data_IF_210278173445
#
_entry.id   IF_210278173445
#
_cell.length_a   1.000
_cell.length_b   1.000
_cell.length_c   1.000
_cell.angle_alpha   90.00
_cell.angle_beta   90.00
_cell.angle_gamma   90.00
#
_symmetry.space_group_name_H-M   'P 1'
#
loop_
_entity.id
_entity.type
_entity.pdbx_description
1 polymer ?
2 polymer ?
3 non-polymer ?
4 non-polymer ?
5 water ?
#
# COMPACT_ATOMS: atom_id res chain seq x y z
N UNK A 26 2.68 21.86 16.47
CA UNK A 26 1.53 21.55 15.59
C UNK A 26 1.91 21.62 14.09
N UNK A 27 1.61 20.58 13.30
CA UNK A 27 2.08 20.43 11.90
C UNK A 27 0.88 20.39 10.95
N UNK A 28 1.14 20.03 9.69
CA UNK A 28 0.24 20.13 8.52
C UNK A 28 -1.09 19.41 8.79
N UNK A 29 -2.23 20.01 8.42
CA UNK A 29 -3.57 19.45 8.74
C UNK A 29 -3.80 18.19 7.89
N UNK A 30 -3.35 18.18 6.64
CA UNK A 30 -3.53 17.00 5.78
C UNK A 30 -2.85 15.79 6.45
N UNK A 31 -1.66 15.95 6.94
CA UNK A 31 -0.90 14.87 7.61
C UNK A 31 -1.71 14.41 8.85
N UNK A 32 -2.19 15.33 9.69
CA UNK A 32 -3.01 15.03 10.89
C UNK A 32 -4.24 14.22 10.48
N UNK A 33 -4.90 14.61 9.37
CA UNK A 33 -6.13 14.00 8.86
C UNK A 33 -5.84 12.57 8.41
N UNK A 34 -4.77 12.39 7.65
CA UNK A 34 -4.36 11.02 7.21
C UNK A 34 -4.08 10.14 8.43
N UNK A 35 -3.49 10.67 9.49
CA UNK A 35 -3.16 9.87 10.68
C UNK A 35 -4.48 9.38 11.29
N UNK A 36 -5.48 10.25 11.40
CA UNK A 36 -6.76 9.80 12.05
C UNK A 36 -7.51 8.88 11.10
N UNK A 37 -7.30 8.96 9.79
CA UNK A 37 -7.98 8.09 8.82
C UNK A 37 -7.30 6.71 8.77
N UNK A 38 -6.18 6.54 9.43
CA UNK A 38 -5.37 5.30 9.30
C UNK A 38 -6.24 4.11 9.76
N UNK A 39 -6.51 3.08 8.96
CA UNK A 39 -7.35 1.99 9.43
C UNK A 39 -6.74 1.17 10.58
N UNK A 40 -7.59 0.46 11.32
CA UNK A 40 -7.22 -0.42 12.45
C UNK A 40 -6.46 -1.64 11.90
N UNK A 41 -5.60 -2.22 12.73
CA UNK A 41 -4.82 -3.47 12.46
C UNK A 41 -5.80 -4.57 12.03
N UNK A 42 -5.39 -5.50 11.17
CA UNK A 42 -6.27 -6.65 10.84
C UNK A 42 -5.41 -7.90 10.99
N UNK A 43 -5.99 -8.99 11.47
CA UNK A 43 -5.22 -10.23 11.76
C UNK A 43 -5.26 -11.10 10.52
N UNK A 44 -4.19 -11.87 10.29
CA UNK A 44 -4.16 -12.85 9.18
C UNK A 44 -5.04 -14.06 9.52
N UNK A 45 -4.99 -14.50 10.77
CA UNK A 45 -5.79 -15.70 11.21
C UNK A 45 -5.57 -16.85 10.24
N UNK A 46 -4.32 -17.33 10.06
CA UNK A 46 -4.08 -18.56 9.32
C UNK A 46 -4.83 -19.70 10.05
N UNK A 47 -5.42 -20.58 9.28
CA UNK A 47 -6.27 -21.67 9.80
C UNK A 47 -5.39 -22.66 10.57
N UNK A 48 -5.57 -22.78 11.89
CA UNK A 48 -4.70 -23.62 12.68
C UNK A 48 -4.97 -25.11 12.47
N UNK A 49 -6.01 -25.48 11.72
CA UNK A 49 -6.34 -26.90 11.43
C UNK A 49 -5.63 -27.31 10.13
N UNK A 50 -5.07 -26.37 9.36
CA UNK A 50 -4.49 -26.68 8.02
C UNK A 50 -2.98 -26.88 8.16
N UNK A 51 -2.38 -27.96 7.56
CA UNK A 51 -0.94 -28.14 7.68
C UNK A 51 -0.20 -26.96 7.00
N UNK A 52 0.93 -26.58 7.54
CA UNK A 52 1.83 -25.54 6.96
C UNK A 52 2.32 -26.03 5.59
N UNK A 53 2.31 -25.12 4.63
CA UNK A 53 2.62 -25.39 3.21
C UNK A 53 2.69 -24.06 2.48
N UNK A 54 3.16 -24.09 1.24
CA UNK A 54 3.25 -22.88 0.40
C UNK A 54 1.80 -22.46 0.13
N UNK A 55 0.92 -23.43 -0.10
CA UNK A 55 -0.50 -23.14 -0.48
C UNK A 55 -1.23 -22.47 0.69
N UNK A 56 -1.01 -22.93 1.90
CA UNK A 56 -1.55 -22.29 3.13
C UNK A 56 -1.01 -20.86 3.25
N UNK A 57 0.30 -20.67 3.17
CA UNK A 57 0.91 -19.33 3.35
C UNK A 57 0.34 -18.37 2.30
N UNK A 58 0.28 -18.80 1.04
CA UNK A 58 -0.22 -17.99 -0.09
C UNK A 58 -1.74 -17.75 0.07
N UNK A 59 -2.49 -18.74 0.56
CA UNK A 59 -3.94 -18.57 0.77
C UNK A 59 -4.15 -17.49 1.82
N UNK A 60 -3.38 -17.58 2.89
CA UNK A 60 -3.49 -16.70 4.07
C UNK A 60 -3.18 -15.26 3.62
N UNK A 61 -2.11 -15.10 2.84
CA UNK A 61 -1.71 -13.74 2.38
C UNK A 61 -2.75 -13.17 1.42
N UNK A 62 -3.29 -13.95 0.49
CA UNK A 62 -4.31 -13.47 -0.47
C UNK A 62 -5.60 -13.12 0.29
N UNK A 63 -5.95 -13.90 1.32
CA UNK A 63 -7.13 -13.63 2.18
C UNK A 63 -6.94 -12.34 2.96
N UNK A 64 -5.76 -12.16 3.57
CA UNK A 64 -5.40 -10.92 4.28
C UNK A 64 -5.48 -9.74 3.26
N UNK A 65 -4.91 -9.86 2.06
CA UNK A 65 -4.93 -8.75 1.06
C UNK A 65 -6.36 -8.40 0.69
N UNK A 66 -7.19 -9.42 0.47
CA UNK A 66 -8.63 -9.24 0.14
C UNK A 66 -9.31 -8.37 1.21
N UNK A 67 -9.08 -8.64 2.51
CA UNK A 67 -9.70 -7.86 3.60
C UNK A 67 -9.08 -6.47 3.71
N UNK A 68 -7.77 -6.36 3.58
CA UNK A 68 -7.12 -5.02 3.63
C UNK A 68 -7.60 -4.15 2.45
N UNK A 69 -7.85 -4.72 1.28
CA UNK A 69 -8.35 -3.97 0.11
C UNK A 69 -9.67 -3.28 0.43
N UNK A 70 -10.55 -3.89 1.25
CA UNK A 70 -11.83 -3.23 1.61
C UNK A 70 -11.53 -1.97 2.39
N UNK A 71 -10.65 -2.11 3.35
CA UNK A 71 -10.21 -1.08 4.32
C UNK A 71 -9.49 0.05 3.54
N UNK A 72 -8.74 -0.30 2.51
CA UNK A 72 -7.99 0.68 1.64
C UNK A 72 -8.99 1.50 0.84
N UNK A 73 -10.03 0.86 0.33
CA UNK A 73 -11.08 1.62 -0.41
C UNK A 73 -11.71 2.67 0.49
N UNK A 74 -12.08 2.34 1.74
CA UNK A 74 -12.71 3.30 2.66
C UNK A 74 -11.73 4.37 3.11
N UNK A 75 -10.46 3.99 3.27
CA UNK A 75 -9.39 4.95 3.61
C UNK A 75 -9.25 6.02 2.53
N UNK A 76 -9.27 5.63 1.25
CA UNK A 76 -8.98 6.55 0.12
C UNK A 76 -10.03 7.67 0.10
N UNK A 77 -11.25 7.35 0.52
CA UNK A 77 -12.36 8.32 0.57
C UNK A 77 -12.07 9.45 1.56
N UNK A 78 -11.22 9.24 2.58
CA UNK A 78 -10.79 10.28 3.52
C UNK A 78 -9.72 11.19 2.90
N UNK A 79 -9.15 10.83 1.74
CA UNK A 79 -8.07 11.68 1.18
C UNK A 79 -8.68 12.92 0.55
N UNK A 80 -8.30 14.13 1.00
CA UNK A 80 -8.91 15.35 0.49
C UNK A 80 -8.94 15.39 -1.05
N UNK A 81 -10.14 15.47 -1.60
CA UNK A 81 -10.35 15.57 -3.07
C UNK A 81 -10.50 14.24 -3.77
N UNK A 82 -10.15 13.09 -3.16
CA UNK A 82 -10.26 11.79 -3.87
C UNK A 82 -11.73 11.53 -4.25
N UNK A 83 -12.66 11.73 -3.32
CA UNK A 83 -14.12 11.48 -3.52
C UNK A 83 -14.73 12.42 -4.58
N UNK A 84 -14.02 13.46 -5.00
CA UNK A 84 -14.51 14.46 -5.99
C UNK A 84 -14.16 13.99 -7.39
N UNK A 85 -13.20 13.08 -7.53
CA UNK A 85 -12.90 12.48 -8.85
C UNK A 85 -14.10 11.65 -9.33
N UNK A 86 -14.16 11.38 -10.63
CA UNK A 86 -15.13 10.45 -11.21
C UNK A 86 -14.90 9.08 -10.58
N UNK A 87 -15.95 8.28 -10.43
CA UNK A 87 -15.80 6.92 -9.89
C UNK A 87 -14.82 6.19 -10.80
N UNK A 88 -14.82 6.49 -12.10
CA UNK A 88 -13.88 5.88 -13.06
C UNK A 88 -12.43 6.20 -12.62
N UNK A 89 -12.13 7.47 -12.33
CA UNK A 89 -10.76 7.88 -11.92
C UNK A 89 -10.43 7.31 -10.53
N UNK A 90 -11.38 7.29 -9.60
CA UNK A 90 -11.14 6.66 -8.27
C UNK A 90 -10.74 5.19 -8.48
N UNK A 91 -11.43 4.47 -9.37
CA UNK A 91 -11.13 3.05 -9.65
C UNK A 91 -9.72 2.93 -10.26
N UNK A 92 -9.39 3.78 -11.23
CA UNK A 92 -8.11 3.76 -11.95
C UNK A 92 -6.95 3.92 -10.95
N UNK A 93 -7.05 4.89 -10.05
CA UNK A 93 -5.98 5.18 -9.06
C UNK A 93 -5.82 3.92 -8.20
N UNK A 94 -6.92 3.34 -7.72
CA UNK A 94 -6.79 2.18 -6.81
C UNK A 94 -6.28 0.98 -7.60
N UNK A 95 -6.72 0.79 -8.85
CA UNK A 95 -6.29 -0.37 -9.66
C UNK A 95 -4.78 -0.31 -9.91
N UNK A 96 -4.21 0.88 -10.01
CA UNK A 96 -2.75 1.02 -10.19
C UNK A 96 -1.98 0.94 -8.87
N UNK A 97 -2.50 1.44 -7.77
CA UNK A 97 -1.69 1.69 -6.56
C UNK A 97 -1.90 0.65 -5.46
N UNK A 98 -2.92 -0.22 -5.58
CA UNK A 98 -3.36 -1.04 -4.41
C UNK A 98 -2.19 -1.82 -3.82
N UNK A 99 -1.35 -2.46 -4.64
CA UNK A 99 -0.29 -3.33 -4.13
C UNK A 99 0.80 -2.47 -3.49
N UNK A 100 1.08 -1.26 -4.00
CA UNK A 100 1.98 -0.31 -3.33
C UNK A 100 1.45 0.00 -1.93
N UNK A 101 0.15 0.25 -1.80
CA UNK A 101 -0.44 0.58 -0.48
C UNK A 101 -0.27 -0.61 0.50
N UNK A 102 -0.55 -1.82 0.03
CA UNK A 102 -0.42 -3.06 0.84
C UNK A 102 1.04 -3.22 1.26
N UNK A 103 1.97 -3.03 0.31
CA UNK A 103 3.42 -3.21 0.59
C UNK A 103 3.85 -2.16 1.59
N UNK A 104 3.47 -0.89 1.41
CA UNK A 104 3.93 0.12 2.41
C UNK A 104 3.46 -0.19 3.83
N UNK A 105 2.25 -0.72 3.99
CA UNK A 105 1.75 -1.17 5.32
C UNK A 105 2.69 -2.20 5.94
N UNK A 106 3.05 -3.24 5.16
CA UNK A 106 3.93 -4.31 5.64
C UNK A 106 5.27 -3.66 6.01
N UNK A 107 5.79 -2.80 5.16
CA UNK A 107 7.07 -2.08 5.40
C UNK A 107 7.04 -1.29 6.72
N UNK A 108 6.06 -0.44 6.92
CA UNK A 108 5.92 0.34 8.16
C UNK A 108 5.88 -0.58 9.41
N UNK A 109 5.10 -1.64 9.37
CA UNK A 109 4.92 -2.55 10.53
C UNK A 109 6.23 -3.28 10.83
N UNK A 110 7.15 -3.32 9.87
CA UNK A 110 8.38 -4.15 9.95
C UNK A 110 9.56 -3.33 10.44
N UNK A 111 9.42 -2.02 10.64
CA UNK A 111 10.57 -1.11 10.85
C UNK A 111 11.31 -1.44 12.16
N UNK A 112 10.64 -1.92 13.20
CA UNK A 112 11.35 -2.26 14.46
C UNK A 112 11.85 -3.71 14.48
N UNK A 113 11.69 -4.47 13.40
CA UNK A 113 12.10 -5.90 13.27
C UNK A 113 13.39 -5.97 12.44
N UNK A 114 14.01 -7.14 12.45
CA UNK A 114 15.26 -7.42 11.73
C UNK A 114 15.02 -8.62 10.83
N UNK A 115 15.02 -8.39 9.52
CA UNK A 115 14.96 -9.46 8.50
C UNK A 115 13.64 -10.24 8.65
N UNK A 116 12.61 -9.59 9.18
CA UNK A 116 11.25 -10.18 9.26
C UNK A 116 10.24 -9.19 8.71
N UNK A 117 9.19 -9.72 8.10
CA UNK A 117 8.08 -8.91 7.53
C UNK A 117 6.82 -9.16 8.34
N UNK A 118 6.31 -8.08 8.90
CA UNK A 118 5.05 -8.09 9.69
C UNK A 118 3.86 -7.91 8.76
N UNK A 119 3.41 -8.98 8.11
CA UNK A 119 2.15 -8.96 7.34
C UNK A 119 0.98 -8.58 8.27
N UNK A 120 1.05 -9.07 9.50
CA UNK A 120 0.04 -8.88 10.56
C UNK A 120 0.69 -9.29 11.88
N UNK A 121 0.11 -8.88 13.01
CA UNK A 121 0.73 -9.13 14.32
C UNK A 121 0.82 -10.64 14.54
N UNK A 122 -0.08 -11.40 13.92
CA UNK A 122 -0.15 -12.89 13.99
C UNK A 122 0.44 -13.51 12.70
N UNK A 123 1.23 -12.77 11.90
CA UNK A 123 1.80 -13.34 10.64
C UNK A 123 3.08 -12.61 10.26
N UNK A 124 4.17 -13.01 10.91
CA UNK A 124 5.51 -12.41 10.75
C UNK A 124 6.36 -13.42 10.00
N UNK A 125 6.82 -13.09 8.80
CA UNK A 125 7.59 -14.07 7.98
C UNK A 125 9.08 -13.78 8.06
N UNK A 126 9.89 -14.78 8.42
CA UNK A 126 11.37 -14.69 8.34
C UNK A 126 11.77 -15.31 7.00
N UNK A 127 13.07 -15.33 6.72
CA UNK A 127 13.65 -15.86 5.45
C UNK A 127 13.22 -17.32 5.24
N UNK A 128 13.34 -18.18 6.25
CA UNK A 128 12.91 -19.61 6.15
C UNK A 128 11.46 -19.67 5.65
N UNK A 129 10.55 -18.95 6.31
CA UNK A 129 9.13 -18.95 5.91
C UNK A 129 8.97 -18.39 4.49
N UNK A 130 9.67 -17.30 4.14
CA UNK A 130 9.60 -16.77 2.76
C UNK A 130 10.04 -17.86 1.76
N UNK A 131 11.14 -18.55 2.07
CA UNK A 131 11.60 -19.69 1.22
C UNK A 131 10.47 -20.72 1.09
N UNK A 132 9.87 -21.13 2.22
CA UNK A 132 8.80 -22.16 2.23
C UNK A 132 7.62 -21.69 1.37
N UNK A 133 7.32 -20.37 1.30
CA UNK A 133 6.17 -19.86 0.51
C UNK A 133 6.54 -19.57 -0.97
N UNK A 134 7.80 -19.70 -1.37
CA UNK A 134 8.25 -19.31 -2.73
C UNK A 134 8.33 -17.79 -2.88
N UNK A 135 8.53 -17.07 -1.77
CA UNK A 135 8.47 -15.58 -1.73
C UNK A 135 9.84 -15.00 -1.38
N UNK A 136 10.94 -15.77 -1.45
CA UNK A 136 12.25 -15.22 -0.99
C UNK A 136 12.60 -13.96 -1.76
N UNK A 137 12.49 -13.98 -3.08
CA UNK A 137 12.95 -12.85 -3.94
C UNK A 137 12.06 -11.63 -3.67
N UNK A 138 10.74 -11.82 -3.66
CA UNK A 138 9.79 -10.69 -3.43
C UNK A 138 10.05 -10.11 -2.04
N UNK A 139 10.19 -10.97 -1.03
CA UNK A 139 10.30 -10.53 0.38
C UNK A 139 11.67 -9.88 0.58
N UNK A 140 12.70 -10.29 -0.17
CA UNK A 140 14.03 -9.64 -0.04
C UNK A 140 13.90 -8.19 -0.56
N UNK A 141 13.13 -7.97 -1.61
CA UNK A 141 12.90 -6.62 -2.18
C UNK A 141 12.06 -5.78 -1.19
N UNK A 142 11.07 -6.37 -0.53
CA UNK A 142 10.30 -5.65 0.52
C UNK A 142 11.27 -5.29 1.65
N UNK A 143 12.17 -6.19 2.00
CA UNK A 143 13.13 -5.93 3.10
C UNK A 143 14.13 -4.82 2.69
N UNK A 144 14.40 -4.68 1.41
CA UNK A 144 15.25 -3.60 0.88
C UNK A 144 14.53 -2.26 1.14
N UNK A 145 13.21 -2.20 0.91
CA UNK A 145 12.43 -0.98 1.26
C UNK A 145 12.52 -0.71 2.76
N UNK A 146 12.37 -1.76 3.58
CA UNK A 146 12.41 -1.66 5.06
C UNK A 146 13.76 -1.06 5.46
N UNK A 147 14.85 -1.59 4.90
CA UNK A 147 16.24 -1.18 5.25
C UNK A 147 16.41 0.31 4.96
N UNK A 148 15.91 0.80 3.83
CA UNK A 148 16.08 2.22 3.46
C UNK A 148 15.27 3.09 4.42
N UNK A 149 14.03 2.72 4.71
CA UNK A 149 13.18 3.53 5.63
C UNK A 149 13.72 3.48 7.06
N UNK A 150 14.29 2.37 7.53
CA UNK A 150 14.98 2.35 8.86
C UNK A 150 16.12 3.36 8.92
N UNK A 151 16.95 3.40 7.90
CA UNK A 151 18.12 4.29 7.85
C UNK A 151 17.62 5.73 7.84
N UNK A 152 16.42 5.99 7.28
CA UNK A 152 15.89 7.36 7.18
C UNK A 152 15.07 7.71 8.43
N UNK A 153 14.86 6.77 9.36
CA UNK A 153 13.97 6.89 10.55
C UNK A 153 12.58 7.38 10.11
N UNK A 154 11.99 6.68 9.16
CA UNK A 154 10.62 6.97 8.66
C UNK A 154 9.67 7.09 9.86
N UNK A 155 8.91 8.19 9.90
CA UNK A 155 7.87 8.46 10.94
C UNK A 155 6.50 8.04 10.43
N UNK A 156 5.56 7.75 11.32
CA UNK A 156 4.18 7.43 10.91
C UNK A 156 3.59 8.54 10.01
N UNK A 157 3.82 9.82 10.33
CA UNK A 157 3.34 10.99 9.55
C UNK A 157 3.81 10.87 8.08
N UNK A 158 5.06 10.46 7.89
CA UNK A 158 5.68 10.36 6.56
C UNK A 158 5.11 9.15 5.84
N UNK A 159 4.94 8.04 6.56
CA UNK A 159 4.31 6.81 6.06
C UNK A 159 2.94 7.14 5.46
N UNK A 160 2.05 7.76 6.26
CA UNK A 160 0.67 7.91 5.79
C UNK A 160 0.67 8.90 4.62
N UNK A 161 1.55 9.88 4.61
CA UNK A 161 1.59 10.87 3.50
C UNK A 161 2.11 10.17 2.23
N UNK A 162 3.12 9.31 2.37
CA UNK A 162 3.66 8.59 1.17
C UNK A 162 2.62 7.62 0.62
N UNK A 163 1.82 6.98 1.47
CA UNK A 163 0.75 6.06 1.01
C UNK A 163 -0.21 6.86 0.13
N UNK A 164 -0.61 8.04 0.58
CA UNK A 164 -1.56 8.88 -0.18
C UNK A 164 -0.89 9.33 -1.47
N UNK A 165 0.37 9.73 -1.41
CA UNK A 165 1.10 10.16 -2.64
C UNK A 165 1.19 8.98 -3.61
N UNK A 166 1.48 7.77 -3.12
CA UNK A 166 1.57 6.58 -3.98
C UNK A 166 0.25 6.35 -4.72
N UNK A 167 -0.88 6.53 -4.02
CA UNK A 167 -2.20 6.44 -4.66
C UNK A 167 -2.36 7.51 -5.74
N UNK A 168 -2.10 8.78 -5.43
CA UNK A 168 -2.33 9.91 -6.38
C UNK A 168 -1.35 9.86 -7.56
N UNK A 169 -0.15 9.34 -7.34
CA UNK A 169 0.93 9.31 -8.35
C UNK A 169 1.04 7.94 -9.00
N UNK A 170 -0.07 7.20 -9.19
CA UNK A 170 0.06 5.76 -9.48
C UNK A 170 0.20 5.55 -10.99
N UNK A 171 0.09 6.57 -11.84
CA UNK A 171 0.43 6.50 -13.29
C UNK A 171 -0.51 5.56 -14.08
N UNK A 172 -1.75 5.48 -13.67
CA UNK A 172 -2.79 4.78 -14.47
C UNK A 172 -2.80 5.35 -15.90
N UNK A 173 -2.83 4.46 -16.90
CA UNK A 173 -3.02 4.80 -18.33
C UNK A 173 -4.44 5.36 -18.60
N UNK A 174 -5.41 5.22 -17.69
CA UNK A 174 -6.85 5.36 -18.03
C UNK A 174 -7.49 6.60 -17.39
N UNK A 175 -6.72 7.59 -16.96
CA UNK A 175 -7.26 8.76 -16.22
C UNK A 175 -8.08 9.62 -17.17
N UNK A 176 -9.29 10.02 -16.75
CA UNK A 176 -10.20 10.96 -17.45
C UNK A 176 -9.74 12.39 -17.16
N UNK A 177 -9.74 12.80 -15.89
CA UNK A 177 -9.44 14.19 -15.48
C UNK A 177 -7.96 14.26 -15.04
N UNK A 178 -7.05 14.28 -16.00
CA UNK A 178 -5.59 14.41 -15.76
C UNK A 178 -5.30 15.58 -14.82
N UNK A 179 -5.87 16.76 -15.08
CA UNK A 179 -5.56 17.97 -14.29
C UNK A 179 -6.04 17.78 -12.84
N UNK A 180 -7.16 17.10 -12.61
CA UNK A 180 -7.68 16.93 -11.24
C UNK A 180 -6.76 15.97 -10.48
N UNK A 181 -6.26 14.97 -11.17
CA UNK A 181 -5.34 13.97 -10.54
C UNK A 181 -4.02 14.71 -10.23
N UNK A 182 -3.52 15.54 -11.14
CA UNK A 182 -2.32 16.39 -10.87
C UNK A 182 -2.56 17.26 -9.63
N UNK A 183 -3.75 17.85 -9.46
CA UNK A 183 -4.05 18.71 -8.29
C UNK A 183 -3.99 17.88 -7.01
N UNK A 184 -4.53 16.65 -7.02
CA UNK A 184 -4.44 15.75 -5.85
C UNK A 184 -2.96 15.48 -5.51
N UNK A 185 -2.13 15.16 -6.50
CA UNK A 185 -0.68 14.94 -6.31
C UNK A 185 -0.12 16.18 -5.62
N UNK A 186 -0.49 17.36 -6.13
CA UNK A 186 0.11 18.65 -5.70
C UNK A 186 -0.27 18.88 -4.24
N UNK A 187 -1.52 18.62 -3.87
CA UNK A 187 -2.01 18.88 -2.50
C UNK A 187 -1.20 17.99 -1.55
N UNK A 188 -0.98 16.74 -1.92
CA UNK A 188 -0.33 15.76 -1.00
C UNK A 188 1.18 16.01 -0.96
N UNK A 189 1.74 16.36 -2.10
CA UNK A 189 3.19 16.71 -2.20
C UNK A 189 3.43 17.94 -1.32
N UNK A 190 2.54 18.93 -1.45
CA UNK A 190 2.62 20.14 -0.59
C UNK A 190 2.59 19.78 0.91
N UNK A 191 1.71 18.86 1.29
CA UNK A 191 1.61 18.45 2.70
C UNK A 191 2.92 17.82 3.16
N UNK A 192 3.51 16.94 2.33
CA UNK A 192 4.80 16.34 2.71
C UNK A 192 5.85 17.45 2.87
N UNK A 193 5.92 18.37 1.91
CA UNK A 193 6.98 19.41 1.95
C UNK A 193 6.80 20.28 3.20
N UNK A 194 5.55 20.63 3.50
CA UNK A 194 5.20 21.49 4.67
C UNK A 194 5.59 20.73 5.94
N UNK A 195 5.21 19.45 6.02
CA UNK A 195 5.59 18.60 7.18
C UNK A 195 7.09 18.63 7.37
N UNK A 196 7.85 18.33 6.30
CA UNK A 196 9.33 18.23 6.39
C UNK A 196 9.94 19.61 6.71
N UNK A 197 9.38 20.69 6.20
CA UNK A 197 9.97 22.03 6.42
C UNK A 197 9.87 22.38 7.91
N UNK A 198 8.78 21.96 8.57
CA UNK A 198 8.50 22.26 9.98
C UNK A 198 9.17 21.26 10.90
N UNK A 199 9.17 19.98 10.56
CA UNK A 199 9.63 18.92 11.49
C UNK A 199 11.10 18.60 11.30
N UNK A 200 11.68 18.87 10.12
CA UNK A 200 13.03 18.36 9.78
C UNK A 200 13.91 19.46 9.19
N UNK A 201 14.06 20.56 9.92
CA UNK A 201 14.86 21.73 9.46
C UNK A 201 16.32 21.33 9.30
N UNK A 202 16.78 20.27 9.96
CA UNK A 202 18.18 19.82 9.85
C UNK A 202 18.45 19.28 8.42
N UNK A 203 17.43 18.91 7.65
CA UNK A 203 17.64 18.28 6.33
C UNK A 203 16.62 18.88 5.37
N UNK A 204 16.95 20.00 4.70
CA UNK A 204 15.99 20.69 3.86
C UNK A 204 15.66 19.88 2.59
N UNK A 205 16.29 18.72 2.37
CA UNK A 205 15.99 17.84 1.21
C UNK A 205 15.26 16.57 1.64
N UNK A 206 14.75 16.53 2.89
CA UNK A 206 14.13 15.28 3.39
C UNK A 206 12.90 14.92 2.54
N UNK A 207 12.06 15.88 2.17
CA UNK A 207 10.84 15.60 1.38
C UNK A 207 11.23 14.87 0.08
N UNK A 208 12.23 15.42 -0.62
CA UNK A 208 12.74 14.82 -1.86
C UNK A 208 13.30 13.43 -1.66
N UNK A 209 14.02 13.19 -0.57
CA UNK A 209 14.55 11.88 -0.21
C UNK A 209 13.39 10.91 -0.04
N UNK A 210 12.31 11.35 0.62
CA UNK A 210 11.11 10.51 0.77
C UNK A 210 10.52 10.22 -0.63
N UNK A 211 10.44 11.20 -1.53
CA UNK A 211 9.86 10.96 -2.88
C UNK A 211 10.79 9.98 -3.61
N UNK A 212 12.09 10.03 -3.35
CA UNK A 212 13.10 9.15 -4.04
C UNK A 212 12.99 7.70 -3.57
N UNK A 213 12.15 7.38 -2.57
CA UNK A 213 11.87 5.98 -2.19
C UNK A 213 10.75 5.38 -3.05
N UNK A 214 10.01 6.19 -3.79
CA UNK A 214 8.81 5.67 -4.49
C UNK A 214 9.21 4.74 -5.65
N UNK A 215 10.29 4.98 -6.39
CA UNK A 215 10.65 4.03 -7.46
C UNK A 215 10.82 2.59 -6.95
N UNK A 216 11.51 2.39 -5.83
CA UNK A 216 11.64 1.00 -5.30
C UNK A 216 10.28 0.45 -4.90
N UNK A 217 9.39 1.28 -4.35
CA UNK A 217 8.04 0.78 -4.01
C UNK A 217 7.31 0.34 -5.30
N UNK A 218 7.39 1.14 -6.34
CA UNK A 218 6.76 0.83 -7.65
C UNK A 218 7.36 -0.49 -8.15
N UNK A 219 8.69 -0.63 -8.12
CA UNK A 219 9.38 -1.83 -8.66
C UNK A 219 8.92 -3.08 -7.87
N UNK A 220 8.85 -2.97 -6.55
CA UNK A 220 8.52 -4.11 -5.66
C UNK A 220 7.05 -4.47 -5.89
N UNK A 221 6.18 -3.48 -6.03
CA UNK A 221 4.74 -3.70 -6.34
C UNK A 221 4.57 -4.45 -7.64
N UNK A 222 5.27 -4.06 -8.69
CA UNK A 222 5.17 -4.74 -10.00
C UNK A 222 5.54 -6.21 -9.85
N UNK A 223 6.60 -6.49 -9.09
CA UNK A 223 7.12 -7.85 -8.83
C UNK A 223 6.03 -8.65 -8.11
N UNK A 224 5.41 -8.08 -7.08
CA UNK A 224 4.35 -8.71 -6.26
C UNK A 224 3.15 -9.07 -7.13
N UNK A 225 2.64 -8.13 -7.92
CA UNK A 225 1.46 -8.32 -8.81
C UNK A 225 1.78 -9.41 -9.84
N UNK A 226 2.96 -9.40 -10.45
CA UNK A 226 3.32 -10.43 -11.46
C UNK A 226 3.30 -11.79 -10.77
N UNK A 227 3.88 -11.86 -9.58
CA UNK A 227 4.03 -13.12 -8.83
C UNK A 227 2.64 -13.66 -8.48
N UNK A 228 1.75 -12.86 -7.90
CA UNK A 228 0.40 -13.31 -7.51
C UNK A 228 -0.47 -13.55 -8.75
N UNK A 229 -0.23 -12.84 -9.86
CA UNK A 229 -0.97 -13.11 -11.13
C UNK A 229 -0.64 -14.54 -11.61
N UNK A 230 0.64 -14.92 -11.53
CA UNK A 230 1.12 -16.27 -11.94
C UNK A 230 0.51 -17.34 -11.03
N UNK A 231 0.42 -17.06 -9.72
CA UNK A 231 -0.23 -17.98 -8.74
C UNK A 231 -1.70 -18.11 -9.10
N UNK A 232 -2.37 -17.01 -9.46
CA UNK A 232 -3.76 -17.05 -9.98
C UNK A 232 -3.84 -18.01 -11.18
N UNK A 233 -2.88 -17.95 -12.13
CA UNK A 233 -2.88 -18.78 -13.36
C UNK A 233 -2.77 -20.26 -13.00
N UNK A 234 -1.78 -20.65 -12.19
CA UNK A 234 -1.56 -22.04 -11.71
C UNK A 234 -2.83 -22.65 -11.05
N UNK A 235 -3.74 -21.82 -10.52
CA UNK A 235 -5.07 -22.23 -10.03
C UNK A 235 -5.06 -23.07 -8.74
N UNK A 236 -3.97 -23.13 -7.97
CA UNK A 236 -3.88 -23.99 -6.75
C UNK A 236 -4.16 -23.20 -5.46
N UNK A 237 -4.35 -21.88 -5.56
CA UNK A 237 -4.54 -21.03 -4.36
C UNK A 237 -5.87 -20.34 -4.54
N UNK A 238 -6.86 -20.57 -3.64
CA UNK A 238 -8.16 -19.91 -3.75
C UNK A 238 -8.00 -18.42 -3.44
N UNK A 239 -8.71 -17.57 -4.17
CA UNK A 239 -8.66 -16.09 -4.00
C UNK A 239 -10.09 -15.54 -4.02
N UNK A 240 -10.38 -14.59 -3.14
CA UNK A 240 -11.67 -13.89 -3.05
C UNK A 240 -11.84 -12.86 -4.17
N UNK A 241 -13.09 -12.48 -4.42
CA UNK A 241 -13.59 -11.61 -5.53
C UNK A 241 -12.72 -10.34 -5.68
N UNK A 242 -12.58 -9.56 -4.62
CA UNK A 242 -11.96 -8.20 -4.67
C UNK A 242 -10.48 -8.33 -5.02
N UNK A 243 -9.74 -9.22 -4.36
CA UNK A 243 -8.31 -9.46 -4.66
C UNK A 243 -8.16 -9.83 -6.14
N UNK A 244 -9.01 -10.75 -6.60
CA UNK A 244 -9.01 -11.21 -8.01
C UNK A 244 -9.28 -10.06 -8.98
N UNK A 245 -10.25 -9.21 -8.69
CA UNK A 245 -10.62 -8.02 -9.48
C UNK A 245 -9.39 -7.10 -9.60
N UNK A 246 -8.72 -6.80 -8.47
CA UNK A 246 -7.50 -5.94 -8.49
C UNK A 246 -6.37 -6.62 -9.27
N UNK A 247 -6.12 -7.93 -9.09
CA UNK A 247 -5.12 -8.66 -9.89
C UNK A 247 -5.48 -8.62 -11.38
N UNK A 248 -6.74 -8.69 -11.74
CA UNK A 248 -7.12 -8.82 -13.18
C UNK A 248 -7.06 -7.44 -13.85
N UNK A 249 -7.14 -6.33 -13.10
CA UNK A 249 -7.20 -4.95 -13.63
C UNK A 249 -6.07 -4.68 -14.64
N UNK B 1 -19.79 -2.64 -14.75
CA UNK B 1 -20.68 -2.15 -13.64
C UNK B 1 -21.05 -3.31 -12.68
N UNK B 2 -20.46 -4.49 -12.87
CA UNK B 2 -20.58 -5.68 -11.96
C UNK B 2 -19.45 -5.66 -10.92
N UNK B 3 -18.60 -4.62 -10.92
CA UNK B 3 -17.31 -4.57 -10.20
C UNK B 3 -17.55 -4.44 -8.68
N UNK B 4 -16.91 -5.27 -7.85
CA UNK B 4 -16.97 -5.12 -6.38
C UNK B 4 -16.27 -3.80 -5.99
N UNK B 5 -15.18 -3.45 -6.66
CA UNK B 5 -14.48 -2.17 -6.37
C UNK B 5 -15.44 -0.98 -6.56
N UNK B 6 -16.13 -0.90 -7.69
CA UNK B 6 -17.16 0.17 -7.92
C UNK B 6 -18.22 0.13 -6.82
N UNK B 7 -18.71 -1.06 -6.46
CA UNK B 7 -19.76 -1.22 -5.42
C UNK B 7 -19.28 -0.60 -4.10
N UNK B 8 -18.06 -0.95 -3.69
CA UNK B 8 -17.52 -0.46 -2.39
C UNK B 8 -17.26 1.05 -2.47
N UNK B 9 -16.88 1.55 -3.63
CA UNK B 9 -16.62 3.01 -3.80
C UNK B 9 -17.95 3.78 -3.70
N UNK B 10 -19.06 3.19 -4.17
CA UNK B 10 -20.41 3.82 -4.11
C UNK B 10 -20.98 3.70 -2.70
N UNK B 11 -20.62 2.64 -1.99
CA UNK B 11 -21.12 2.24 -0.65
C UNK B 11 -20.90 3.35 0.39
N UNK B 12 -21.96 3.72 1.10
CA UNK B 12 -22.02 4.93 1.97
C UNK B 12 -21.61 4.54 3.40
X LIG C 1 3.79 -8.33 -1.55
X LIG C 1 2.69 -8.90 -1.45
X LIG C 1 2.26 -9.65 -2.31
X LIG C 1 1.81 -8.55 -0.30
X LIG C 1 2.13 -7.36 0.30
X LIG C 1 1.43 -6.91 1.39
X LIG C 1 0.37 -7.67 1.83
X LIG C 1 -0.51 -7.43 2.87
X LIG C 1 -1.41 -8.46 2.91
X LIG C 1 -1.13 -9.35 1.93
X LIG C 1 0.00 -8.88 1.21
X LIG C 1 0.74 -9.34 0.10
X LIG D 1 -7.85 -18.69 -8.01
X LIG D 1 -9.31 -18.27 -7.92
X LIG D 1 -10.14 -18.78 -9.06
X LIG D 1 -7.63 -19.63 -9.05
X LIG D 1 -9.83 -18.70 -6.68
X LIG E 1 2.28 -23.00 -4.87
X LIG E 1 1.86 -22.02 -5.93
X LIG E 1 2.99 -21.76 -6.89
X LIG E 1 3.56 -22.65 -4.35
X LIG E 1 0.71 -22.50 -6.63
X LIG F 1 -7.78 17.23 -5.87
X LIG F 1 -9.11 17.36 -6.59
X LIG F 1 -9.11 18.48 -7.61
X LIG F 1 -7.85 17.75 -4.53
X LIG F 1 -9.40 16.12 -7.22
X LIG G 1 -0.68 -9.08 -15.13
X LIG G 1 0.71 -9.57 -14.74
X LIG G 1 1.58 -9.94 -15.92
X LIG G 1 -1.31 -8.43 -14.03
X LIG G 1 1.31 -8.53 -13.97
#
# INVERSE_FOLDING_TARGET
MGSSHHHHHHSSGLVPRGSHMPAKKPYNKIVSHLLVAEPEKIYAMPDPTVPDSDIKALTTLCDLADRELVVIIGWAKHIPGFSTLSLADQMSLLQSAWMEILILGVVYRSLSFEDELVYADDYIMDEDQSKLAGLLDLNNAILQLVKKYKSMKLEKEEFVTLKAIALANSDSMHIEDVEAVQKLQDVLHEALQDYEAGQHMEDPRRAGKMLMTLPLLRQTSTKAVQHFYNIKLEGKVPMHKLFLEMLEAKV
NNSLLLHLLKSQTIP
2HU O1 N2 O3 C4 C5 C6 C7 N8 C9 C10 C11 C12
PGR C1 C2 C3 O1 O2
PGR C1 C2 C3 O1 O2
PGR C1 C2 C3 O1 O2
PGR C1 C2 C3 O1 O2
#
